data_IF_655673318864
#
_entry.id   IF_655673318864
#
_cell.length_a   1.000
_cell.length_b   1.000
_cell.length_c   1.000
_cell.angle_alpha   90.00
_cell.angle_beta   90.00
_cell.angle_gamma   90.00
#
_symmetry.space_group_name_H-M   'P 1'
#
loop_
_entity.id
_entity.type
_entity.pdbx_description
1 polymer ?
#
# COMPACT_ATOMS: atom_id res chain seq x y z
N UNK A 1 -2.60 -12.15 22.58
CA UNK A 1 -3.23 -12.51 21.19
C UNK A 1 -1.98 -12.82 19.95
N UNK A 2 -2.41 -13.66 19.38
CA UNK A 2 -1.75 -13.62 17.91
C UNK A 2 -1.65 -12.59 16.57
N UNK A 3 -0.94 -11.49 16.84
CA UNK A 3 -1.57 -10.66 15.65
C UNK A 3 -1.32 -11.13 14.32
N UNK A 4 -2.92 -11.14 13.76
CA UNK A 4 -2.71 -11.54 12.59
C UNK A 4 -2.26 -10.90 11.30
N UNK A 5 -1.25 -11.42 10.69
CA UNK A 5 -0.03 -10.23 9.39
C UNK A 5 -1.08 -10.14 8.49
N UNK A 6 -2.14 -10.92 8.00
CA UNK A 6 -3.11 -10.40 7.17
C UNK A 6 -4.79 -10.61 7.67
N UNK A 7 -5.62 -9.39 7.11
CA UNK A 7 -6.63 -9.64 7.28
C UNK A 7 -7.75 -9.49 5.96
N UNK A 8 -8.57 -10.31 5.21
CA UNK A 8 -9.15 -10.73 5.01
C UNK A 8 -10.77 -9.56 4.72
N UNK A 9 -10.65 -8.69 3.90
CA UNK A 9 -11.51 -7.58 4.25
C UNK A 9 -13.40 -8.02 3.24
N UNK A 10 -13.00 -9.03 2.19
CA UNK A 10 -13.93 -9.64 1.50
C UNK A 10 -13.82 -10.75 0.82
N UNK A 11 -14.46 -12.21 0.40
CA UNK A 11 -14.44 -13.03 0.04
C UNK A 11 -13.64 -14.32 1.12
N UNK A 12 -13.55 -15.69 0.55
CA UNK A 12 -13.05 -16.66 2.04
C UNK A 12 -12.02 -17.34 0.87
N UNK A 13 -10.67 -16.66 0.82
CA UNK A 13 -10.11 -17.41 0.63
C UNK A 13 -9.51 -18.72 0.98
N UNK A 14 -8.61 -19.65 0.05
CA UNK A 14 -8.42 -21.23 0.48
C UNK A 14 -7.17 -20.99 1.67
N UNK A 15 -6.88 -21.89 2.36
CA UNK A 15 -5.72 -22.14 2.87
C UNK A 15 -4.58 -21.88 2.30
N UNK A 16 -4.25 -22.46 1.54
CA UNK A 16 -3.41 -22.47 0.27
C UNK A 16 -3.08 -21.19 -0.20
N UNK A 17 -4.13 -20.11 -0.42
CA UNK A 17 -3.97 -19.21 -1.08
C UNK A 17 -3.52 -17.57 0.04
N UNK A 18 -3.99 -17.98 1.20
CA UNK A 18 -3.47 -16.82 2.04
C UNK A 18 -1.92 -17.22 2.42
N UNK A 19 -1.65 -18.72 2.39
CA UNK A 19 -0.26 -19.07 2.56
C UNK A 19 0.87 -18.18 1.43
N UNK A 20 0.60 -19.08 0.46
CA UNK A 20 0.62 -17.99 -1.01
C UNK A 20 1.13 -16.91 -0.78
N UNK A 21 0.02 -15.93 -0.23
CA UNK A 21 0.14 -14.43 -0.31
C UNK A 21 1.15 -13.78 0.81
N UNK A 22 1.48 -15.03 1.91
CA UNK A 22 2.06 -14.65 3.38
C UNK A 22 3.39 -14.79 3.09
N UNK A 23 3.56 -15.65 1.86
CA UNK A 23 5.25 -16.42 1.74
C UNK A 23 5.81 -15.37 0.68
N UNK A 24 5.03 -14.99 -0.08
CA UNK A 24 5.54 -13.68 -1.24
C UNK A 24 5.55 -12.66 -0.13
N UNK A 25 4.75 -12.14 0.40
CA UNK A 25 5.23 -10.92 1.66
C UNK A 25 6.48 -11.56 2.19
N UNK A 26 6.66 -12.51 2.73
CA UNK A 26 7.91 -12.64 3.54
C UNK A 26 9.11 -12.79 2.52
N UNK A 27 9.38 -13.22 2.03
CA UNK A 27 10.36 -12.97 0.70
C UNK A 27 10.31 -11.72 0.46
N UNK A 28 9.71 -11.01 -0.30
CA UNK A 28 9.89 -9.74 -0.32
C UNK A 28 10.30 -8.98 0.82
N UNK A 29 9.71 -8.86 1.85
CA UNK A 29 10.78 -8.51 3.32
C UNK A 29 12.07 -9.10 3.82
N UNK A 30 12.32 -9.99 3.29
CA UNK A 30 13.27 -10.79 3.62
C UNK A 30 14.86 -9.81 1.89
N UNK A 31 13.82 -9.84 0.83
CA UNK A 31 14.82 -9.16 -0.33
C UNK A 31 14.90 -7.61 -0.03
N UNK A 32 14.03 -6.96 1.17
CA UNK A 32 15.05 -5.68 0.47
C UNK A 32 15.85 -4.71 0.75
N UNK A 33 16.48 -4.47 -0.61
CA UNK A 33 17.41 -3.59 -0.04
C UNK A 33 17.49 -2.65 0.17
N UNK A 34 18.47 -2.36 0.83
CA UNK A 34 18.44 -1.41 1.93
C UNK A 34 18.50 0.27 1.33
N UNK A 35 17.32 0.39 0.80
CA UNK A 35 16.61 2.00 0.12
C UNK A 35 17.63 3.62 0.66
N UNK A 36 18.28 3.59 -0.88
CA UNK A 36 18.99 5.12 0.03
C UNK A 36 17.68 6.37 0.05
N UNK A 37 18.41 7.08 1.64
CA UNK A 37 17.00 7.44 2.46
C UNK A 37 17.02 8.45 1.67
N UNK A 38 15.51 7.83 0.60
CA UNK A 38 14.31 9.30 -0.20
C UNK A 38 13.78 9.47 1.51
N UNK A 39 14.23 11.06 1.48
CA UNK A 39 13.57 12.10 2.01
C UNK A 39 12.20 12.39 1.20
N UNK A 40 11.65 11.28 0.50
CA UNK A 40 10.36 11.85 0.00
C UNK A 40 9.24 11.88 1.34
N UNK A 41 8.60 13.57 1.34
CA UNK A 41 7.66 13.87 2.20
C UNK A 41 6.72 12.61 2.91
N UNK A 42 6.44 12.47 4.03
CA UNK A 42 5.72 11.82 4.82
C UNK A 42 4.37 12.54 4.81
N UNK A 43 4.42 13.75 4.35
CA UNK A 43 3.17 14.62 4.22
C UNK A 43 2.40 14.89 2.60
N UNK A 44 1.85 13.90 2.65
CA UNK A 44 1.24 14.56 0.90
C UNK A 44 1.22 16.42 1.22
N UNK A 45 2.11 17.07 0.13
CA UNK A 45 1.75 18.57 0.58
C UNK A 45 0.48 18.81 0.16
N UNK A 46 -0.01 19.76 1.26
CA UNK A 46 -0.87 20.44 1.17
C UNK A 46 -1.44 21.25 0.03
N UNK A 47 -2.10 20.82 -0.94
CA UNK A 47 -2.51 21.49 -2.15
C UNK A 47 -3.37 22.59 -2.18
N UNK A 48 -2.81 24.15 -2.14
CA UNK A 48 -3.60 25.00 -2.99
C UNK A 48 -4.69 24.94 -4.01
N UNK A 49 -5.50 24.26 -3.26
CA UNK A 49 -6.82 24.10 -4.15
C UNK A 49 -7.09 25.30 -5.41
N UNK A 50 -6.96 26.64 -4.69
CA UNK A 50 -6.56 27.47 -5.40
C UNK A 50 -6.23 27.76 -7.04
N UNK A 51 -4.74 26.93 -6.53
CA UNK A 51 -3.58 26.77 -8.09
C UNK A 51 -4.14 25.37 -8.52
N UNK A 52 -5.10 24.29 -8.26
CA UNK A 52 -5.10 23.07 -8.94
C UNK A 52 -7.02 23.45 -9.44
N UNK A 53 -6.83 22.87 -11.13
CA UNK A 53 -7.93 22.53 -11.54
C UNK A 53 -8.93 21.48 -10.54
N UNK A 54 -10.34 22.87 -10.56
CA UNK A 54 -11.19 22.14 -9.43
C UNK A 54 -11.96 20.77 -9.95
N UNK A 55 -11.64 20.51 -10.98
CA UNK A 55 -12.23 19.17 -11.10
C UNK A 55 -11.23 17.84 -11.75
N UNK A 56 -11.19 16.95 -10.66
CA UNK A 56 -10.62 15.69 -11.64
C UNK A 56 -11.47 14.09 -11.28
N UNK A 57 -11.07 13.65 -12.23
CA UNK A 57 -11.87 12.97 -12.69
C UNK A 57 -12.31 11.86 -11.14
N UNK A 58 -13.22 11.48 -11.15
CA UNK A 58 -13.13 10.21 -9.93
C UNK A 58 -12.78 8.66 -9.44
N UNK A 59 -12.64 8.78 -10.71
CA UNK A 59 -11.80 7.03 -11.18
C UNK A 59 -10.35 7.52 -11.65
N UNK A 60 -9.49 8.51 -11.48
CA UNK A 60 -8.36 8.93 -11.87
C UNK A 60 -7.36 8.43 -10.20
N UNK A 61 -6.72 6.78 -9.98
CA UNK A 61 -5.77 6.70 -9.24
C UNK A 61 -4.80 7.91 -9.07
N UNK A 62 -4.22 8.16 -10.03
CA UNK A 62 -2.82 9.30 -10.25
C UNK A 62 -3.36 10.58 -9.76
N UNK A 63 -2.54 10.63 -8.22
CA UNK A 63 -2.59 12.00 -7.78
C UNK A 63 -1.21 12.92 -7.93
#
# INVERSE_FOLDING_TARGET
>A
MSESLLRVEKGHPEPEELAAITAILMARAAGRPQAPAHHGRSTAGWRRLERTPGFRAPHSWQG
#
